data_IF_567416104056
#
_entry.id   IF_567416104056
#
_cell.length_a   1.000
_cell.length_b   1.000
_cell.length_c   1.000
_cell.angle_alpha   90.00
_cell.angle_beta   90.00
_cell.angle_gamma   90.00
#
_symmetry.space_group_name_H-M   'P 1'
#
loop_
_entity.id
_entity.type
_entity.pdbx_description
1 polymer ?
#
# COMPACT_ATOMS: atom_id res chain seq x y z
N UNK A 1 9.81 -19.61 -22.55
CA UNK A 1 8.69 -20.11 -21.61
C UNK A 1 9.09 -20.52 -20.07
N UNK A 2 10.29 -21.09 -19.79
CA UNK A 2 10.70 -21.41 -18.96
C UNK A 2 11.00 -20.62 -17.46
N UNK A 3 11.37 -19.06 -18.32
CA UNK A 3 11.76 -18.22 -17.45
C UNK A 3 10.89 -17.51 -16.96
N UNK A 4 9.60 -17.04 -17.55
CA UNK A 4 8.24 -16.40 -17.01
C UNK A 4 7.46 -17.12 -15.94
N UNK A 5 7.54 -18.58 -16.28
CA UNK A 5 6.89 -19.27 -15.03
C UNK A 5 7.65 -19.25 -13.50
N UNK A 6 9.23 -19.61 -13.77
CA UNK A 6 9.90 -18.91 -12.67
C UNK A 6 9.71 -18.12 -12.04
N UNK A 7 9.70 -16.71 -12.69
CA UNK A 7 9.68 -15.17 -11.68
C UNK A 7 8.00 -15.31 -11.60
N UNK A 8 7.07 -16.27 -12.22
CA UNK A 8 5.36 -16.11 -11.58
C UNK A 8 5.31 -17.07 -10.26
N UNK A 9 6.26 -18.06 -10.30
CA UNK A 9 6.52 -18.91 -9.43
C UNK A 9 7.09 -18.05 -7.94
N UNK A 10 7.97 -17.20 -8.10
CA UNK A 10 9.21 -16.31 -7.27
C UNK A 10 7.93 -15.32 -6.60
N UNK A 11 6.84 -14.57 -7.72
CA UNK A 11 6.22 -13.35 -6.81
C UNK A 11 5.10 -14.31 -6.18
N UNK A 12 4.75 -15.50 -6.45
CA UNK A 12 3.39 -16.09 -5.70
C UNK A 12 4.36 -16.59 -4.46
N UNK A 13 5.20 -17.09 -4.36
CA UNK A 13 5.85 -17.34 -3.14
C UNK A 13 6.68 -15.63 -2.37
N UNK A 14 6.88 -15.04 -3.52
CA UNK A 14 7.09 -13.52 -2.41
C UNK A 14 5.61 -13.29 -1.69
N UNK A 15 4.50 -13.38 -2.41
CA UNK A 15 3.41 -12.34 -2.05
C UNK A 15 2.71 -13.31 -0.71
N UNK A 16 2.71 -15.01 -0.95
CA UNK A 16 2.62 -16.12 0.25
C UNK A 16 3.43 -15.83 1.74
N UNK A 17 4.73 -15.59 1.50
CA UNK A 17 5.38 -15.39 2.90
C UNK A 17 5.19 -13.86 3.27
N UNK A 18 4.47 -13.04 2.59
CA UNK A 18 4.47 -11.84 3.06
C UNK A 18 3.14 -11.61 3.96
N UNK A 19 2.34 -12.40 3.41
CA UNK A 19 1.19 -12.72 4.38
C UNK A 19 1.22 -13.71 5.59
N UNK A 20 2.32 -14.82 5.62
CA UNK A 20 2.90 -14.85 7.06
C UNK A 20 3.21 -14.12 8.05
N UNK A 21 3.65 -13.23 7.74
CA UNK A 21 4.40 -12.27 8.32
C UNK A 21 3.56 -11.26 8.96
N UNK A 22 2.98 -10.93 8.62
CA UNK A 22 1.75 -9.89 8.67
C UNK A 22 0.56 -10.67 10.10
N UNK A 23 0.40 -12.03 10.53
CA UNK A 23 -0.71 -12.78 10.97
C UNK A 23 0.13 -12.36 12.32
N UNK A 24 1.66 -12.48 12.69
CA UNK A 24 1.94 -12.61 13.91
C UNK A 24 2.23 -11.68 15.03
N UNK A 25 1.54 -10.61 14.82
CA UNK A 25 0.87 -9.54 16.76
C UNK A 25 -0.02 -10.22 17.55
N UNK A 26 0.44 -11.18 17.80
CA UNK A 26 -0.38 -11.14 19.19
C UNK A 26 0.35 -11.39 20.75
N UNK A 27 0.84 -10.45 20.52
CA UNK A 27 1.45 -10.12 22.27
C UNK A 27 0.92 -9.55 22.82
N UNK A 28 0.23 -10.29 24.25
CA UNK A 28 -0.40 -9.76 25.23
C UNK A 28 1.11 -9.69 26.56
N UNK A 29 0.94 -8.25 27.09
CA UNK A 29 2.25 -8.15 27.67
C UNK A 29 1.28 -7.87 29.47
N UNK A 30 1.39 -8.99 30.00
CA UNK A 30 0.78 -9.03 31.28
C UNK A 30 1.09 -8.41 32.31
N UNK A 31 0.91 -7.23 32.70
CA UNK A 31 1.46 -6.61 33.94
C UNK A 31 0.57 -7.05 35.21
N UNK A 32 1.54 -7.37 36.23
CA UNK A 32 1.00 -8.16 37.62
C UNK A 32 0.14 -7.32 38.72
N UNK A 33 -0.92 -7.34 38.25
CA UNK A 33 -1.72 -6.56 39.35
C UNK A 33 -3.19 -6.10 39.09
N UNK A 34 -4.72 -6.81 39.02
CA UNK A 34 -6.26 -6.23 39.19
C UNK A 34 -7.17 -6.97 38.49
N UNK A 35 -7.54 -7.26 39.12
CA UNK A 35 -9.16 -7.82 39.45
C UNK A 35 -9.63 -9.36 37.72
N UNK A 36 -10.17 -9.78 38.18
CA UNK A 36 -10.83 -11.29 37.81
C UNK A 36 -12.12 -10.90 37.37
N UNK A 37 -12.56 -9.63 37.02
CA UNK A 37 -13.41 -8.82 35.81
C UNK A 37 -12.59 -9.25 34.24
N UNK A 38 -13.52 -10.75 33.79
CA UNK A 38 -13.52 -10.75 31.80
C UNK A 38 -13.43 -9.77 31.52
N UNK A 39 -12.77 -8.18 31.41
CA UNK A 39 -12.33 -7.86 30.28
C UNK A 39 -11.58 -8.71 29.41
N UNK A 40 -12.47 -9.22 28.83
CA UNK A 40 -12.39 -10.06 27.11
C UNK A 40 -12.20 -8.54 26.60
N UNK A 41 -11.29 -7.39 26.61
CA UNK A 41 -11.14 -6.36 25.55
C UNK A 41 -10.83 -7.47 24.23
N UNK A 42 -11.64 -7.72 23.32
CA UNK A 42 -11.84 -8.19 22.14
C UNK A 42 -10.54 -7.40 21.15
N UNK A 43 -9.52 -7.47 21.01
CA UNK A 43 -8.44 -7.12 20.45
C UNK A 43 -8.81 -6.89 19.22
N UNK A 44 -9.52 -5.41 18.84
CA UNK A 44 -9.56 -5.15 17.24
C UNK A 44 -8.60 -6.03 16.24
N UNK A 45 -8.71 -6.73 15.79
CA UNK A 45 -7.36 -7.43 14.99
C UNK A 45 -7.38 -6.32 13.40
N UNK A 46 -7.83 -5.25 13.42
CA UNK A 46 -7.47 -4.40 12.56
C UNK A 46 -7.73 -3.21 13.55
N UNK A 47 -6.57 -2.67 13.69
CA UNK A 47 -5.91 -1.74 14.74
C UNK A 47 -6.68 -0.15 14.66
N UNK A 48 -7.38 0.07 14.03
CA UNK A 48 -8.20 1.29 13.62
C UNK A 48 -9.35 1.83 14.72
N UNK A 49 -10.03 0.99 15.41
CA UNK A 49 -10.82 1.24 16.32
C UNK A 49 -12.36 1.01 16.16
N UNK A 50 -13.25 1.37 16.33
CA UNK A 50 -14.34 0.97 16.82
C UNK A 50 -15.42 1.41 15.62
N UNK A 51 -14.94 2.18 15.01
CA UNK A 51 -15.92 3.12 13.57
C UNK A 51 -15.72 2.09 12.42
N UNK A 52 -16.36 2.42 11.39
CA UNK A 52 -16.41 2.21 9.97
C UNK A 52 -15.04 3.17 9.74
N UNK A 53 -15.48 4.40 9.72
CA UNK A 53 -14.11 5.22 9.27
C UNK A 53 -12.73 4.69 9.27
N UNK A 54 -12.28 4.27 10.55
CA UNK A 54 -11.48 4.00 10.78
C UNK A 54 -10.77 2.48 10.44
N UNK A 55 -12.04 1.73 10.37
CA UNK A 55 -11.30 0.28 9.59
C UNK A 55 -11.18 0.71 8.13
N UNK A 56 -11.88 0.97 7.14
CA UNK A 56 -11.34 1.85 5.39
C UNK A 56 -10.39 2.90 5.92
N UNK A 57 -9.49 3.27 7.02
CA UNK A 57 -8.42 3.93 7.14
C UNK A 57 -7.11 3.34 7.28
N UNK A 58 -7.52 1.99 8.39
CA UNK A 58 -6.25 1.00 8.40
C UNK A 58 -5.96 0.06 7.40
N UNK A 59 -7.08 0.15 6.16
CA UNK A 59 -7.32 -0.86 5.01
C UNK A 59 -6.11 0.01 3.92
N UNK A 60 -6.91 1.12 3.73
CA UNK A 60 -5.77 2.15 2.94
C UNK A 60 -4.29 2.67 3.56
N UNK A 61 -4.62 2.49 4.84
CA UNK A 61 -2.63 2.52 4.94
C UNK A 61 -1.87 1.61 5.00
N UNK A 62 -2.43 0.17 5.67
CA UNK A 62 -1.84 -0.89 6.12
C UNK A 62 -2.11 -1.69 4.51
N UNK A 63 -2.97 -2.08 4.20
CA UNK A 63 -2.87 -2.48 2.61
C UNK A 63 -2.49 -1.74 1.46
N UNK A 64 -3.35 -0.61 1.25
CA UNK A 64 -3.06 -0.29 -0.26
C UNK A 64 -2.32 0.57 -0.67
N UNK A 65 -1.35 1.26 0.53
CA UNK A 65 -0.13 2.24 0.08
C UNK A 65 1.37 1.24 0.03
N UNK A 66 0.99 0.19 0.73
CA UNK A 66 1.74 -0.72 0.80
C UNK A 66 1.96 -1.57 -0.87
N UNK A 67 1.47 -2.08 -1.03
CA UNK A 67 1.14 -3.05 -2.27
C UNK A 67 0.76 -1.83 -3.33
N UNK A 68 0.64 -0.19 -3.16
CA UNK A 68 0.44 0.58 -4.19
C UNK A 68 1.65 0.96 -4.59
N UNK A 69 2.86 1.34 -3.74
CA UNK A 69 3.92 1.47 -3.97
C UNK A 69 4.53 0.09 -4.57
N UNK A 70 4.60 -0.97 -4.45
CA UNK A 70 5.49 -1.78 -4.64
C UNK A 70 5.36 -2.10 -6.28
N UNK A 71 3.71 -1.80 -6.33
CA UNK A 71 3.55 -2.15 -8.07
C UNK A 71 3.93 -0.93 -8.86
N UNK A 72 3.87 0.20 -7.93
CA UNK A 72 4.42 1.56 -9.16
C UNK A 72 5.93 1.18 -9.33
N UNK A 73 6.35 0.73 -8.64
CA UNK A 73 7.99 0.94 -8.89
C UNK A 73 8.13 -0.16 -10.08
N UNK A 74 6.92 -1.50 -9.73
CA UNK A 74 7.06 -2.48 -10.80
C UNK A 74 6.76 -2.37 -11.92
N UNK A 75 5.91 -1.23 -12.45
CA UNK A 75 5.57 -0.94 -13.48
C UNK A 75 6.33 -0.01 -14.17
N UNK A 76 7.03 0.94 -13.19
CA UNK A 76 8.24 1.56 -13.55
C UNK A 76 9.30 0.83 -14.28
N UNK A 77 9.77 -0.14 -13.65
CA UNK A 77 10.70 -1.30 -14.27
C UNK A 77 10.35 -1.72 -15.09
N UNK A 78 9.22 -1.79 -15.69
CA UNK A 78 8.55 -2.68 -16.72
C UNK A 78 8.40 -1.85 -18.55
N UNK A 79 8.02 -0.92 -17.88
CA UNK A 79 8.31 0.78 -18.98
C UNK A 79 9.67 0.78 -19.32
N UNK A 80 10.36 0.76 -18.49
CA UNK A 80 12.07 1.16 -18.70
C UNK A 80 12.46 -0.69 -19.76
N UNK A 81 11.89 -1.47 -19.76
CA UNK A 81 12.31 -2.38 -19.71
C UNK A 81 11.74 -2.93 -21.76
N UNK A 82 10.16 -2.08 -21.69
CA UNK A 82 10.05 -1.98 -22.63
C UNK A 82 10.91 -1.06 -24.04
N UNK A 83 11.14 0.36 -23.54
CA UNK A 83 12.30 1.31 -24.13
C UNK A 83 13.70 0.29 -24.41
N UNK A 84 14.52 -0.36 -23.68
CA UNK A 84 15.34 -1.09 -23.68
C UNK A 84 14.87 -2.27 -24.73
N UNK A 85 13.53 -3.19 -25.59
CA UNK A 85 13.38 -3.82 -25.73
C UNK A 85 12.88 -3.05 -27.41
N UNK A 86 12.87 -2.38 -27.26
CA UNK A 86 12.47 -1.72 -28.86
C UNK A 86 13.15 -1.23 -29.81
N UNK A 87 14.95 -1.60 -29.39
CA UNK A 87 15.83 -1.83 -30.21
C UNK A 87 15.93 -0.52 -31.60
N UNK A 88 15.30 0.42 -31.05
CA UNK A 88 15.36 1.30 -32.54
C UNK A 88 13.99 1.18 -33.38
N UNK A 89 12.79 0.50 -33.34
CA UNK A 89 11.83 0.20 -33.99
C UNK A 89 10.78 1.67 -33.06
N UNK A 90 10.49 2.26 -34.66
CA UNK A 90 9.66 3.83 -33.57
C UNK A 90 8.43 3.58 -33.19
N UNK A 91 7.55 2.10 -33.97
CA UNK A 91 6.26 1.32 -33.37
C UNK A 91 6.74 1.14 -32.07
N UNK A 92 8.02 0.40 -31.56
CA UNK A 92 8.05 0.46 -30.25
C UNK A 92 7.99 1.10 -28.94
N UNK A 93 8.79 2.24 -29.35
CA UNK A 93 9.27 3.30 -29.04
C UNK A 93 8.00 4.38 -28.43
N UNK A 94 7.14 4.08 -29.04
CA UNK A 94 6.07 5.09 -29.16
C UNK A 94 5.09 4.10 -28.24
N UNK A 95 5.05 3.14 -28.22
CA UNK A 95 4.37 2.32 -27.01
C UNK A 95 4.99 2.37 -25.86
N UNK A 96 6.56 2.44 -25.26
CA UNK A 96 7.58 2.71 -24.52
C UNK A 96 6.58 4.00 -23.81
N UNK A 97 6.82 4.92 -24.78
CA UNK A 97 6.50 6.69 -24.29
C UNK A 97 5.08 6.18 -23.29
N UNK A 98 3.96 6.07 -24.54
CA UNK A 98 3.00 5.43 -23.75
C UNK A 98 2.62 5.03 -22.77
N UNK A 99 3.20 4.23 -22.55
CA UNK A 99 3.67 2.73 -20.95
C UNK A 99 4.06 4.04 -19.69
N UNK A 100 5.14 4.78 -20.14
CA UNK A 100 5.95 5.71 -19.08
C UNK A 100 5.27 6.64 -18.84
N UNK A 101 3.96 7.35 -19.35
CA UNK A 101 3.09 8.26 -19.25
C UNK A 101 1.96 7.49 -18.20
N UNK A 102 1.63 6.86 -18.71
CA UNK A 102 0.47 5.72 -18.23
C UNK A 102 0.97 5.70 -16.40
N UNK A 103 2.35 4.86 -16.86
CA UNK A 103 2.96 4.45 -14.74
C UNK A 103 2.98 5.74 -14.61
N UNK A 104 3.43 7.09 -14.85
CA UNK A 104 3.82 8.22 -14.63
C UNK A 104 2.19 9.07 -14.17
N UNK A 105 1.76 8.88 -14.57
CA UNK A 105 0.26 9.64 -14.50
C UNK A 105 -0.40 8.50 -13.22
N UNK A 106 -0.65 7.43 -13.42
CA UNK A 106 -0.96 6.66 -11.99
C UNK A 106 -0.26 6.68 -11.20
N UNK A 107 1.47 7.03 -10.69
CA UNK A 107 2.38 6.97 -9.58
C UNK A 107 1.91 8.45 -9.01
N UNK A 108 1.68 9.68 -10.09
CA UNK A 108 1.45 11.68 -9.33
C UNK A 108 0.24 11.31 -9.18
N UNK A 109 -0.99 10.34 -9.50
CA UNK A 109 -2.48 9.95 -8.41
C UNK A 109 -2.25 9.63 -6.83
N UNK A 110 -1.27 8.42 -7.30
CA UNK A 110 -0.94 7.79 -5.59
C UNK A 110 -0.58 8.56 -4.85
N UNK A 111 0.20 9.29 -5.25
CA UNK A 111 1.01 10.29 -4.48
C UNK A 111 0.71 11.36 -4.08
N UNK A 112 0.07 11.84 -5.19
CA UNK A 112 -0.68 13.22 -5.69
C UNK A 112 -2.11 12.84 -4.15
N UNK A 113 -3.04 11.72 -4.38
CA UNK A 113 -3.86 11.16 -3.37
C UNK A 113 -3.78 11.73 -1.43
N UNK A 114 -2.04 11.23 -1.29
CA UNK A 114 -2.20 11.67 0.34
C UNK A 114 -1.44 12.85 0.60
N UNK A 115 -0.89 13.53 -0.27
CA UNK A 115 -0.62 14.94 -0.59
C UNK A 115 -1.95 15.97 -0.11
N UNK A 116 -2.69 16.12 -1.07
CA UNK A 116 -4.04 16.49 -1.47
C UNK A 116 -4.90 16.61 -0.01
N UNK A 117 -5.32 14.99 0.52
CA UNK A 117 -5.58 14.56 1.37
C UNK A 117 -4.98 15.51 3.36
N UNK A 118 -3.46 15.28 3.38
CA UNK A 118 -2.77 16.37 3.99
C UNK A 118 -3.30 17.93 4.25
N UNK A 119 -2.83 18.41 2.77
CA UNK A 119 -3.27 19.69 2.72
C UNK A 119 -4.66 20.23 3.28
N UNK A 120 -5.55 19.22 2.60
CA UNK A 120 -7.11 19.99 3.31
C UNK A 120 -7.29 19.78 4.78
N UNK A 121 -6.67 18.45 5.24
CA UNK A 121 -6.40 18.35 7.03
C UNK A 121 -6.08 19.10 7.74
N UNK A 122 -4.75 20.15 7.08
CA UNK A 122 -3.64 20.75 7.74
C UNK A 122 -4.65 22.16 7.68
N UNK A 123 -5.16 22.78 6.31
CA UNK A 123 -5.98 23.80 6.59
C UNK A 123 -7.52 23.62 7.14
N UNK A 124 -7.89 23.01 7.55
CA UNK A 124 -9.07 22.36 8.01
C UNK A 124 -8.36 23.02 9.69
N UNK A 125 -7.66 22.07 9.98
CA UNK A 125 -6.74 22.36 11.76
C UNK A 125 -6.74 23.52 11.65
N UNK A 126 -6.14 24.37 10.67
CA UNK A 126 -5.82 26.04 11.05
C UNK A 126 -6.82 27.01 11.29
N UNK A 127 -8.09 26.33 10.86
CA UNK A 127 -9.18 26.76 11.04
C UNK A 127 -9.77 26.65 12.08
N UNK A 128 -8.93 25.64 13.12
CA UNK A 128 -9.76 25.46 14.28
C UNK A 128 -10.88 23.96 14.21
N UNK A 129 -10.87 23.35 12.84
CA UNK A 129 -11.39 21.87 12.43
C UNK A 129 -10.51 20.63 13.94
N UNK A 130 -11.08 19.58 13.95
CA UNK A 130 -10.16 18.26 14.26
C UNK A 130 -9.20 18.09 13.45
N UNK A 131 -8.10 17.55 14.13
CA UNK A 131 -7.18 17.42 13.32
C UNK A 131 -7.42 15.89 12.37
N UNK A 132 -7.33 15.52 11.26
CA UNK A 132 -7.72 14.38 10.31
C UNK A 132 -6.41 13.38 11.29
N UNK A 133 -6.74 12.07 11.61
CA UNK A 133 -5.72 11.23 11.98
C UNK A 133 -4.10 11.12 10.55
N UNK A 134 -3.27 11.08 10.84
CA UNK A 134 -2.77 10.97 9.59
C UNK A 134 -2.90 9.52 8.99
#
# INVERSE_FOLDING_TARGET
MKKLSVVLLSLSIFFVMGAFLVSAQGGVTGGPGGNPGVSASLPNPFSGGSSLFALMKTIVDKIILPIGGVLAVLAFVYSGFLYVMAQGNESKIKEAHKALLYTSVGTAVLLGSWVLANVICNTIAQLGGPACPA
#
